data_IF_239326674460
#
_entry.id   IF_239326674460
#
_cell.length_a   1.000
_cell.length_b   1.000
_cell.length_c   1.000
_cell.angle_alpha   90.00
_cell.angle_beta   90.00
_cell.angle_gamma   90.00
#
_symmetry.space_group_name_H-M   'P 1'
#
loop_
_entity.id
_entity.type
_entity.pdbx_description
1 polymer ?
#
# COMPACT_ATOMS: atom_id res chain seq x y z
N UNK A 1 16.03 38.16 -29.92
CA UNK A 1 15.35 38.06 -29.31
C UNK A 1 15.47 37.67 -28.29
N UNK A 2 14.30 37.34 -27.47
CA UNK A 2 13.93 38.16 -25.95
C UNK A 2 14.39 36.77 -25.41
N UNK A 3 14.99 37.65 -23.88
CA UNK A 3 15.01 37.01 -22.77
C UNK A 3 13.92 36.36 -22.38
N UNK A 4 12.81 37.01 -22.38
CA UNK A 4 11.55 36.52 -21.97
C UNK A 4 11.31 35.06 -22.95
N UNK A 5 11.42 34.79 -24.35
CA UNK A 5 11.19 33.35 -24.73
C UNK A 5 12.09 32.06 -24.51
N UNK A 6 13.37 32.53 -23.89
CA UNK A 6 14.75 31.77 -23.03
C UNK A 6 13.77 31.71 -21.70
N UNK A 7 13.43 32.65 -21.02
CA UNK A 7 12.78 32.20 -20.07
C UNK A 7 11.62 31.37 -19.62
N UNK A 8 10.54 31.68 -20.81
CA UNK A 8 9.37 30.35 -21.14
C UNK A 8 9.66 29.30 -20.94
N UNK A 9 10.73 29.61 -21.90
CA UNK A 9 11.14 28.02 -22.40
C UNK A 9 11.60 27.42 -20.76
N UNK A 10 12.18 27.61 -20.06
CA UNK A 10 12.54 27.36 -19.19
C UNK A 10 11.68 27.07 -18.02
N UNK A 11 10.58 27.85 -17.98
CA UNK A 11 9.66 28.04 -16.95
C UNK A 11 8.31 27.05 -18.07
N UNK A 12 8.59 26.42 -19.12
CA UNK A 12 7.74 25.88 -19.73
C UNK A 12 8.34 24.07 -19.87
N UNK A 13 9.29 24.04 -19.45
CA UNK A 13 10.30 23.12 -19.25
C UNK A 13 10.19 22.22 -17.92
N UNK A 14 10.38 23.73 -16.92
CA UNK A 14 10.31 23.24 -15.63
C UNK A 14 8.78 22.71 -14.92
N UNK A 15 7.70 23.18 -15.74
CA UNK A 15 6.19 22.57 -15.73
C UNK A 15 5.87 21.51 -16.26
N UNK A 16 6.58 20.84 -17.37
CA UNK A 16 6.39 20.06 -17.60
C UNK A 16 7.33 18.36 -17.05
N UNK A 17 8.50 19.01 -16.19
CA UNK A 17 9.13 18.19 -15.51
C UNK A 17 8.49 17.93 -14.20
N UNK A 18 7.65 19.00 -14.04
CA UNK A 18 6.92 19.01 -12.64
C UNK A 18 5.49 17.88 -12.74
N UNK A 19 5.32 18.11 -13.97
CA UNK A 19 4.02 17.13 -14.41
C UNK A 19 4.41 15.92 -14.12
N UNK A 20 5.51 15.41 -15.05
CA UNK A 20 5.91 14.22 -15.51
C UNK A 20 5.94 13.67 -14.01
N UNK A 21 6.96 14.30 -13.01
CA UNK A 21 7.08 13.95 -11.62
C UNK A 21 6.24 13.39 -11.18
N UNK A 22 4.64 14.32 -10.93
CA UNK A 22 3.30 13.99 -10.71
C UNK A 22 2.31 12.96 -10.95
N UNK A 23 2.88 12.70 -12.30
CA UNK A 23 2.35 11.36 -12.92
C UNK A 23 3.23 10.51 -12.29
N UNK A 24 4.30 9.81 -12.31
CA UNK A 24 5.13 9.26 -11.72
C UNK A 24 4.65 8.59 -10.23
N UNK A 25 4.19 9.59 -9.66
CA UNK A 25 4.23 9.43 -7.93
C UNK A 25 2.41 9.18 -8.20
N UNK A 26 1.76 9.78 -9.13
CA UNK A 26 0.56 9.23 -8.83
C UNK A 26 0.37 7.30 -9.00
N UNK A 27 1.23 7.69 -10.06
CA UNK A 27 1.26 5.85 -10.24
C UNK A 27 1.83 4.95 -9.49
N UNK A 28 2.63 5.33 -8.51
CA UNK A 28 3.27 4.82 -7.59
C UNK A 28 2.13 4.56 -6.23
N UNK A 29 1.69 6.02 -6.13
CA UNK A 29 0.30 6.26 -5.14
C UNK A 29 -0.93 4.96 -5.02
N UNK A 30 -1.29 4.71 -6.83
CA UNK A 30 -2.07 4.14 -6.76
C UNK A 30 -1.34 2.65 -6.62
N UNK A 31 -0.48 2.37 -6.96
CA UNK A 31 -0.06 1.19 -6.39
C UNK A 31 0.03 0.71 -4.94
N UNK A 32 0.38 1.79 -4.33
CA UNK A 32 0.41 1.18 -2.73
C UNK A 32 -0.98 1.06 -2.53
N UNK A 33 -2.26 1.82 -2.81
CA UNK A 33 -3.39 1.48 -3.04
C UNK A 33 -3.64 0.10 -3.04
N UNK A 34 -3.23 -0.21 -3.95
CA UNK A 34 -3.57 -1.84 -4.71
C UNK A 34 -3.15 -2.91 -3.52
N UNK A 35 -1.75 -2.58 -3.18
CA UNK A 35 -0.90 -3.46 -2.10
C UNK A 35 -1.33 -3.38 -1.27
N UNK A 36 -2.32 -2.54 -0.93
CA UNK A 36 -3.08 -2.20 1.01
C UNK A 36 -4.24 -3.48 0.23
N UNK A 37 -5.04 -3.16 -0.49
CA UNK A 37 -6.34 -3.65 -0.66
C UNK A 37 -5.70 -5.61 -0.63
N UNK A 38 -4.62 -5.68 -1.48
CA UNK A 38 -4.10 -7.01 -1.83
C UNK A 38 -3.87 -7.81 -0.13
N UNK A 39 -3.08 -6.99 0.59
CA UNK A 39 -2.22 -7.63 2.03
C UNK A 39 -3.72 -7.89 2.49
N UNK A 40 -5.33 -6.92 2.76
CA UNK A 40 -5.71 -6.85 3.81
C UNK A 40 -7.03 -8.12 2.75
N UNK A 41 -7.11 -8.37 1.71
CA UNK A 41 -7.87 -9.91 0.64
C UNK A 41 -7.18 -10.58 0.91
N UNK A 42 -5.81 -10.65 1.43
CA UNK A 42 -5.13 -12.03 1.78
C UNK A 42 -5.16 -12.48 3.59
N UNK A 43 -5.53 -11.04 4.24
CA UNK A 43 -5.81 -10.83 5.86
C UNK A 43 -6.91 -11.77 5.83
N UNK A 44 -7.96 -10.99 5.24
CA UNK A 44 -9.73 -12.22 5.32
C UNK A 44 -9.57 -13.32 5.07
N UNK A 45 -8.55 -14.00 3.96
CA UNK A 45 -8.89 -15.32 3.27
C UNK A 45 -8.08 -16.51 4.30
N UNK A 46 -6.80 -15.68 5.23
CA UNK A 46 -6.16 -16.27 6.10
C UNK A 46 -6.84 -16.54 7.23
N UNK A 47 -7.67 -15.79 7.75
CA UNK A 47 -8.56 -16.17 8.63
C UNK A 47 -9.84 -17.26 8.58
N UNK A 48 -10.30 -16.76 7.67
CA UNK A 48 -11.34 -17.38 7.00
C UNK A 48 -11.07 -18.96 7.08
N UNK A 49 -9.50 -19.43 5.87
CA UNK A 49 -8.99 -20.82 5.89
C UNK A 49 -8.83 -20.74 7.79
N UNK A 50 -7.57 -20.58 8.43
CA UNK A 50 -7.58 -20.28 9.31
C UNK A 50 -8.98 -20.75 11.10
N UNK A 51 -9.84 -20.63 10.80
CA UNK A 51 -11.53 -20.67 11.09
C UNK A 51 -11.72 -22.02 10.71
N UNK A 52 -11.59 -22.62 9.72
CA UNK A 52 -12.18 -23.55 9.02
C UNK A 52 -10.94 -25.05 9.47
N UNK A 53 -9.95 -24.79 8.90
CA UNK A 53 -8.93 -25.38 9.73
C UNK A 53 -8.65 -25.49 11.37
N UNK A 54 -8.79 -24.95 12.24
CA UNK A 54 -8.88 -24.87 13.52
C UNK A 54 -10.78 -25.57 13.70
N UNK A 55 -11.59 -25.39 13.48
CA UNK A 55 -12.80 -26.55 13.46
C UNK A 55 -12.67 -27.46 13.10
N UNK A 56 -12.35 -27.97 12.06
CA UNK A 56 -11.84 -29.64 11.53
C UNK A 56 -10.58 -30.35 12.31
N UNK A 57 -9.92 -29.21 12.69
CA UNK A 57 -8.55 -30.17 13.91
C UNK A 57 -9.64 -30.43 15.12
N UNK A 58 -10.33 -29.59 16.21
CA UNK A 58 -10.86 -29.63 16.72
C UNK A 58 -12.55 -30.91 17.22
N UNK A 59 -13.28 -31.08 15.52
CA UNK A 59 -13.90 -31.88 15.34
C UNK A 59 -12.94 -33.30 15.17
N UNK A 60 -11.68 -33.75 14.63
CA UNK A 60 -11.25 -34.36 14.76
C UNK A 60 -10.95 -35.14 16.10
N UNK A 61 -10.31 -33.91 17.14
CA UNK A 61 -10.30 -34.33 18.66
C UNK A 61 -11.08 -34.91 19.41
N UNK A 62 -12.60 -34.40 18.76
CA UNK A 62 -13.96 -34.66 19.10
C UNK A 62 -14.21 -36.57 18.76
N UNK A 63 -13.94 -36.53 17.48
CA UNK A 63 -14.34 -37.75 17.19
C UNK A 63 -13.44 -38.91 17.16
N UNK A 64 -12.40 -38.77 18.59
CA UNK A 64 -11.56 -40.19 18.98
C UNK A 64 -11.16 -40.16 20.15
N UNK A 65 -10.73 -41.11 20.79
CA UNK A 65 -10.07 -41.48 21.80
C UNK A 65 -8.91 -40.41 21.86
N UNK A 66 -8.74 -39.12 22.68
CA UNK A 66 -7.48 -38.62 22.30
C UNK A 66 -6.47 -38.64 23.55
N UNK A 67 -5.50 -38.46 23.44
CA UNK A 67 -4.28 -38.20 24.65
C UNK A 67 -3.79 -37.26 24.14
N UNK A 68 -3.15 -36.83 25.48
CA UNK A 68 -2.64 -35.27 25.59
C UNK A 68 -2.04 -34.50 24.84
N UNK A 69 -1.07 -35.65 24.20
CA UNK A 69 0.00 -35.55 22.72
C UNK A 69 -1.30 -35.18 21.78
N UNK A 70 -1.90 -35.13 21.64
CA UNK A 70 -2.78 -35.35 20.55
C UNK A 70 -3.22 -33.48 20.99
N UNK A 71 -3.74 -33.13 22.04
CA UNK A 71 -4.36 -32.00 22.54
C UNK A 71 -3.01 -30.90 22.42
N UNK A 72 -1.75 -31.41 22.62
CA UNK A 72 -0.84 -30.43 22.34
C UNK A 72 -0.63 -29.68 20.71
N UNK A 73 -0.24 -31.09 20.16
CA UNK A 73 -0.39 -30.71 19.05
C UNK A 73 -1.35 -29.99 18.10
N UNK A 74 -2.69 -30.08 18.55
CA UNK A 74 -3.57 -29.24 18.14
C UNK A 74 -2.95 -27.62 18.90
N UNK A 75 -3.16 -27.57 19.38
CA UNK A 75 -2.33 -26.48 20.17
C UNK A 75 -1.60 -25.74 19.44
N UNK A 76 -0.36 -26.84 19.01
CA UNK A 76 0.80 -26.16 18.34
C UNK A 76 0.44 -25.52 16.90
N UNK A 77 -0.93 -26.24 16.20
CA UNK A 77 -1.06 -26.25 15.00
C UNK A 77 -1.49 -24.72 14.68
N UNK A 78 -2.64 -25.04 15.97
CA UNK A 78 -3.61 -23.33 15.65
C UNK A 78 -2.49 -22.24 15.93
N UNK A 79 -1.84 -22.61 17.15
CA UNK A 79 -0.40 -21.00 17.48
C UNK A 79 0.17 -20.87 15.78
N UNK A 80 0.45 -21.88 14.96
CA UNK A 80 1.32 -21.71 13.71
C UNK A 80 -0.02 -20.81 12.74
N UNK A 81 -1.53 -21.32 13.00
CA UNK A 81 -2.25 -20.02 12.21
C UNK A 81 -2.05 -18.80 12.75
N UNK A 82 -2.30 -18.44 14.64
CA UNK A 82 -2.17 -17.18 14.53
C UNK A 82 -1.25 -16.25 14.29
N UNK A 83 -0.04 -17.51 14.29
CA UNK A 83 1.19 -16.59 13.54
C UNK A 83 1.40 -16.25 12.62
N UNK A 84 0.70 -16.99 11.55
CA UNK A 84 0.71 -16.62 10.23
C UNK A 84 -0.56 -15.23 9.99
N UNK A 85 -1.31 -15.35 10.77
CA UNK A 85 -2.61 -14.21 10.91
C UNK A 85 -1.90 -12.95 11.09
N UNK A 86 -1.14 -12.68 12.63
CA UNK A 86 -0.31 -12.02 12.97
C UNK A 86 0.80 -11.11 12.13
N UNK A 87 1.24 -12.26 11.41
CA UNK A 87 2.52 -11.94 10.82
C UNK A 87 1.78 -11.01 9.18
N UNK A 88 0.55 -11.44 8.75
CA UNK A 88 -0.11 -10.90 7.77
C UNK A 88 -0.63 -9.44 7.82
N UNK A 89 -1.04 -8.96 9.31
CA UNK A 89 -1.60 -8.23 10.46
C UNK A 89 -0.42 -7.01 10.43
N UNK A 90 0.69 -7.45 10.22
CA UNK A 90 1.80 -6.74 10.08
C UNK A 90 2.04 -6.35 8.82
N UNK A 91 1.91 -7.35 7.89
CA UNK A 91 2.18 -6.83 6.23
C UNK A 91 1.11 -5.14 5.88
N UNK A 92 0.04 -5.67 6.42
CA UNK A 92 -1.70 -5.06 5.98
C UNK A 92 -0.84 -3.51 6.69
N UNK A 93 -0.32 -3.29 7.92
CA UNK A 93 0.21 -2.20 8.62
C UNK A 93 1.25 -1.10 7.75
N UNK A 94 2.42 -2.15 7.28
CA UNK A 94 3.22 -1.46 6.43
C UNK A 94 2.85 -1.17 5.27
N UNK A 95 1.95 -1.85 4.29
CA UNK A 95 1.18 -1.58 3.34
C UNK A 95 0.56 -0.28 3.66
N UNK A 96 -0.52 0.22 4.57
CA UNK A 96 -0.87 0.84 5.02
C UNK A 96 -0.06 2.15 4.95
N UNK A 97 1.30 2.36 5.89
CA UNK A 97 2.16 3.01 6.12
C UNK A 97 2.75 3.26 5.25
N UNK A 98 3.32 2.82 3.77
CA UNK A 98 3.55 2.89 2.69
C UNK A 98 2.65 3.65 1.71
N UNK A 99 1.41 3.51 1.81
CA UNK A 99 0.32 4.37 1.05
C UNK A 99 0.14 5.56 1.59
N UNK A 100 0.51 5.97 2.78
CA UNK A 100 0.16 7.18 3.54
C UNK A 100 1.69 7.98 3.24
N UNK A 101 2.54 7.11 3.34
CA UNK A 101 3.64 8.09 2.63
C UNK A 101 3.99 8.59 0.92
N UNK A 102 3.29 7.29 0.30
CA UNK A 102 3.33 7.85 -1.13
C UNK A 102 2.60 8.73 -1.64
N UNK A 103 1.26 8.18 -0.27
CA UNK A 103 0.22 9.81 -0.71
C UNK A 103 0.54 11.23 -0.23
N UNK A 104 1.54 11.29 0.63
CA UNK A 104 2.21 12.21 1.27
C UNK A 104 3.27 13.03 0.39
N UNK A 105 3.98 12.12 -0.50
CA UNK A 105 4.96 12.87 -1.57
C UNK A 105 4.31 12.81 -3.15
N UNK A 106 2.63 12.25 -3.09
CA UNK A 106 1.92 12.75 -3.94
C UNK A 106 1.57 13.76 -3.96
N UNK A 107 1.40 14.63 -2.66
CA UNK A 107 0.88 16.04 -2.33
C UNK A 107 1.60 16.78 -2.41
N UNK A 108 3.30 16.56 -2.37
CA UNK A 108 4.25 17.18 -2.41
C UNK A 108 4.50 17.59 -3.91
N UNK A 109 4.39 16.57 -4.58
CA UNK A 109 4.57 16.98 -6.38
C UNK A 109 3.32 17.32 -7.20
N UNK A 110 2.15 17.33 -6.64
CA UNK A 110 1.19 18.17 -6.65
C UNK A 110 1.35 19.52 -6.77
N UNK A 111 2.09 19.95 -5.57
CA UNK A 111 2.12 21.14 -5.00
C UNK A 111 3.19 21.88 -6.03
N UNK A 112 4.61 21.42 -5.92
CA UNK A 112 5.28 21.51 -6.88
C UNK A 112 5.02 21.64 -8.41
N UNK A 113 4.09 20.66 -9.41
CA UNK A 113 3.89 21.04 -10.23
C UNK A 113 2.40 22.31 -10.66
N UNK A 114 1.55 22.38 -9.40
CA UNK A 114 1.14 23.94 -9.12
C UNK A 114 1.81 25.39 -9.29
N UNK A 115 2.68 24.94 -8.51
CA UNK A 115 3.46 26.36 -8.43
C UNK A 115 4.35 26.29 -10.13
N UNK A 116 4.98 25.34 -10.43
CA UNK A 116 5.37 25.76 -11.70
C UNK A 116 4.57 26.23 -12.60
N UNK A 117 3.20 25.52 -12.91
CA UNK A 117 2.28 25.91 -13.68
C UNK A 117 1.72 27.59 -13.49
N UNK A 118 1.84 28.06 -12.23
CA UNK A 118 1.38 29.32 -11.61
C UNK A 118 2.94 30.44 -12.54
N UNK A 119 4.21 29.94 -11.87
CA UNK A 119 5.35 30.53 -12.55
C UNK A 119 5.18 30.29 -14.18
N UNK A 120 4.67 29.65 -15.03
CA UNK A 120 4.67 30.00 -16.07
C UNK A 120 3.39 30.99 -16.67
N UNK A 121 2.27 30.70 -16.39
CA UNK A 121 1.47 31.73 -16.46
C UNK A 121 1.82 33.09 -16.02
N UNK A 122 2.65 33.09 -15.21
CA UNK A 122 2.55 34.75 -15.19
C UNK A 122 3.88 35.12 -16.47
N UNK A 123 4.44 34.07 -16.76
CA UNK A 123 5.36 35.33 -18.56
C UNK A 123 4.45 34.44 -19.73
N UNK A 124 3.83 33.70 -19.33
CA UNK A 124 2.25 34.02 -20.92
C UNK A 124 1.37 35.31 -20.79
N UNK A 125 1.06 35.21 -19.29
CA UNK A 125 0.75 36.65 -19.33
C UNK A 125 0.91 38.21 -19.65
N UNK A 126 2.40 37.84 -20.01
CA UNK A 126 3.24 39.03 -20.06
C UNK A 126 3.28 39.73 -21.03
#
# INVERSE_FOLDING_TARGET
MSIFKELLAIKSFREGQAEAQMRTQRAVALEAVQQTEAARDLLARLMEEGQREEAAMYARLCAQVVKLRDIEDVRGEVAQLRMREDQQEQNVERAIENQTEQDAKLDVARGKHKEAARQKSKFVDL
#
